data_IF_680032336588
#
_entry.id   IF_680032336588
#
_cell.length_a   1.000
_cell.length_b   1.000
_cell.length_c   1.000
_cell.angle_alpha   90.00
_cell.angle_beta   90.00
_cell.angle_gamma   90.00
#
_symmetry.space_group_name_H-M   'P 1'
#
loop_
_entity.id
_entity.type
_entity.pdbx_description
1 polymer ?
#
# COMPACT_ATOMS: atom_id res chain seq x y z
N UNK A 1 29.07 -2.89 12.55
CA UNK A 1 28.29 -3.32 11.56
C UNK A 1 26.92 -4.06 12.04
N UNK A 2 27.36 -5.58 12.47
CA UNK A 2 26.19 -6.62 12.09
C UNK A 2 25.46 -6.34 13.20
N UNK A 3 25.38 -5.46 14.32
CA UNK A 3 24.39 -4.79 15.01
C UNK A 3 23.72 -4.59 14.45
N UNK A 4 23.77 -3.43 13.68
CA UNK A 4 22.53 -2.26 12.65
C UNK A 4 22.13 -3.70 12.17
N UNK A 5 22.34 -4.20 11.05
CA UNK A 5 21.98 -5.66 10.17
C UNK A 5 20.77 -6.11 11.20
N UNK A 6 21.13 -6.04 12.38
CA UNK A 6 20.02 -7.05 13.40
C UNK A 6 18.64 -6.24 13.39
N UNK A 7 19.21 -4.89 14.04
CA UNK A 7 18.18 -3.68 14.30
C UNK A 7 17.05 -3.65 13.41
N UNK A 8 18.18 -2.90 12.15
CA UNK A 8 17.11 -3.46 10.75
C UNK A 8 16.04 -4.60 10.48
N UNK A 9 16.77 -5.76 10.81
CA UNK A 9 15.91 -7.07 10.54
C UNK A 9 14.68 -7.18 11.09
N UNK A 10 14.99 -7.04 12.98
CA UNK A 10 13.90 -6.38 13.59
C UNK A 10 12.88 -5.43 13.81
N UNK A 11 13.53 -4.05 13.10
CA UNK A 11 12.40 -3.22 12.94
C UNK A 11 11.09 -3.82 11.07
N UNK A 12 12.04 -4.32 10.58
CA UNK A 12 11.14 -5.18 9.43
C UNK A 12 10.51 -6.20 9.27
N UNK A 13 11.00 -6.71 10.95
CA UNK A 13 10.29 -8.06 10.93
C UNK A 13 8.41 -7.13 11.82
N UNK A 14 8.73 -6.26 12.39
CA UNK A 14 7.93 -5.53 13.01
C UNK A 14 7.01 -4.53 11.81
N UNK A 15 7.13 -4.14 11.18
CA UNK A 15 7.01 -3.43 9.67
C UNK A 15 5.72 -4.38 9.56
N UNK A 16 5.86 -5.18 9.16
CA UNK A 16 5.36 -6.82 8.38
C UNK A 16 4.61 -7.26 9.46
N UNK A 17 4.31 -7.43 10.76
CA UNK A 17 3.72 -7.81 11.70
C UNK A 17 2.49 -6.70 11.41
N UNK A 18 3.59 -5.45 11.86
CA UNK A 18 1.57 -4.06 11.75
C UNK A 18 1.30 -4.34 10.01
N UNK A 19 1.78 -4.45 9.26
CA UNK A 19 1.16 -4.80 7.71
C UNK A 19 0.26 -5.93 7.82
N UNK A 20 0.34 -6.85 8.36
CA UNK A 20 -0.72 -7.68 8.39
C UNK A 20 -1.75 -7.97 9.12
N UNK A 21 -1.71 -7.02 10.33
CA UNK A 21 -2.88 -6.37 10.99
C UNK A 21 -3.96 -5.63 9.82
N UNK A 22 -3.76 -4.97 8.91
CA UNK A 22 -4.21 -4.41 7.87
C UNK A 22 -5.35 -5.09 6.94
N UNK A 23 -4.76 -6.00 6.65
CA UNK A 23 -5.60 -7.24 5.72
C UNK A 23 -6.66 -8.23 7.04
N UNK A 24 -6.48 -8.28 8.13
CA UNK A 24 -7.04 -9.27 9.08
C UNK A 24 -8.47 -7.95 9.41
N UNK A 25 -8.11 -7.13 10.27
CA UNK A 25 -9.24 -6.00 10.02
C UNK A 25 -10.06 -5.49 8.81
N UNK A 26 -9.56 -5.47 7.69
CA UNK A 26 -10.12 -5.66 6.56
C UNK A 26 -11.74 -7.08 6.33
N UNK A 27 -10.51 -7.96 6.38
CA UNK A 27 -11.37 -9.43 6.68
C UNK A 27 -12.88 -9.45 7.29
N UNK A 28 -12.37 -8.85 8.40
CA UNK A 28 -13.24 -8.41 9.44
C UNK A 28 -14.33 -7.75 9.39
N UNK A 29 -14.47 -6.47 8.62
CA UNK A 29 -14.98 -5.22 8.03
C UNK A 29 -16.21 -5.59 7.11
N UNK A 30 -15.25 -6.37 6.22
CA UNK A 30 -16.22 -7.04 5.37
C UNK A 30 -17.44 -8.37 6.33
N UNK A 31 -16.94 -9.03 6.85
CA UNK A 31 -17.42 -10.09 7.77
C UNK A 31 -18.86 -9.51 8.62
N UNK A 32 -18.65 -8.40 9.53
CA UNK A 32 -19.10 -7.77 10.83
C UNK A 32 -20.27 -6.87 9.34
N UNK A 33 -19.86 -6.73 7.93
CA UNK A 33 -20.97 -6.17 7.56
C UNK A 33 -20.72 -4.37 7.35
N UNK A 34 -19.86 -4.28 7.80
CA UNK A 34 -19.53 -2.47 7.77
C UNK A 34 -18.78 -1.74 6.79
N UNK A 35 -18.25 -2.70 5.90
CA UNK A 35 -17.86 -2.43 4.32
C UNK A 35 -18.33 -3.10 3.79
N UNK A 36 -19.37 -2.49 2.72
CA UNK A 36 -20.24 -3.24 1.20
C UNK A 36 -19.20 -3.58 0.23
N UNK A 37 -19.56 -4.71 -0.71
CA UNK A 37 -18.64 -4.55 -1.78
C UNK A 37 -18.83 -3.27 -2.55
N UNK A 38 -19.67 -2.48 -2.13
CA UNK A 38 -19.60 -1.32 -3.00
C UNK A 38 -18.43 -0.16 -3.08
N UNK A 39 -18.23 -0.53 -1.50
CA UNK A 39 -16.98 0.38 -1.08
C UNK A 39 -16.34 0.10 -0.92
N UNK A 40 -16.05 -1.25 -1.25
CA UNK A 40 -14.55 -1.74 -1.77
C UNK A 40 -14.43 -1.85 -3.20
N UNK A 41 -15.30 -1.45 -4.28
CA UNK A 41 -15.10 -1.05 -5.49
C UNK A 41 -14.96 0.36 -5.67
N UNK A 42 -15.08 1.03 -4.72
CA UNK A 42 -14.86 2.40 -4.86
C UNK A 42 -13.41 2.63 -4.33
N UNK A 43 -12.83 2.41 -3.58
CA UNK A 43 -11.61 2.04 -2.92
C UNK A 43 -10.58 1.44 -4.21
N UNK A 44 -11.02 0.68 -4.77
CA UNK A 44 -10.47 -0.29 -6.02
C UNK A 44 -10.15 1.04 -7.11
N UNK A 45 -11.25 1.48 -7.35
CA UNK A 45 -11.67 2.81 -8.62
C UNK A 45 -10.25 3.95 -7.92
N UNK A 46 -10.70 4.09 -6.39
CA UNK A 46 -9.89 5.19 -6.50
C UNK A 46 -8.25 4.81 -6.16
N UNK A 47 -7.51 4.04 -5.56
CA UNK A 47 -6.84 3.20 -5.99
C UNK A 47 -6.30 3.20 -7.78
N UNK A 48 -6.89 2.76 -8.01
CA UNK A 48 -6.65 2.74 -9.75
C UNK A 48 -6.09 4.00 -10.24
N UNK A 49 -7.48 5.32 -9.98
CA UNK A 49 -6.99 6.63 -10.14
C UNK A 49 -5.79 7.13 -9.88
N UNK A 50 -5.01 6.43 -8.44
CA UNK A 50 -3.92 6.81 -7.98
C UNK A 50 -2.83 6.68 -8.96
N UNK A 51 -3.00 5.07 -9.24
CA UNK A 51 -2.28 4.86 -9.78
C UNK A 51 -1.83 5.55 -11.18
N UNK A 52 -2.46 5.08 -12.07
CA UNK A 52 -2.92 5.91 -13.31
C UNK A 52 -2.29 7.59 -12.67
N UNK A 53 -2.47 8.53 -11.99
CA UNK A 53 -1.76 9.63 -11.80
C UNK A 53 -0.56 9.28 -11.15
N UNK A 54 0.22 8.49 -10.66
CA UNK A 54 1.38 8.00 -10.21
C UNK A 54 2.44 7.72 -11.65
N UNK A 55 1.67 6.65 -12.66
CA UNK A 55 2.15 6.61 -14.05
C UNK A 55 2.35 7.66 -14.71
N UNK A 56 1.17 8.54 -15.05
CA UNK A 56 1.37 9.75 -15.32
C UNK A 56 2.58 10.66 -14.71
N UNK A 57 2.86 10.64 -13.84
CA UNK A 57 3.52 11.62 -12.94
C UNK A 57 5.09 11.15 -13.70
N UNK A 58 4.98 9.47 -13.34
CA UNK A 58 6.35 9.35 -14.13
C UNK A 58 6.62 9.12 -15.05
N UNK A 59 5.95 8.96 -15.75
CA UNK A 59 6.18 9.27 -17.83
C UNK A 59 6.57 10.63 -17.97
N UNK A 60 5.77 11.54 -17.33
CA UNK A 60 6.57 13.02 -17.18
C UNK A 60 7.83 13.37 -16.51
N UNK A 61 8.14 12.89 -15.93
CA UNK A 61 9.03 12.76 -15.04
C UNK A 61 10.09 12.54 -16.30
N UNK A 62 10.14 10.88 -17.11
CA UNK A 62 11.05 10.41 -17.51
C UNK A 62 11.28 10.94 -19.07
N UNK A 63 10.40 11.45 -18.95
CA UNK A 63 10.48 12.72 -20.61
C UNK A 63 11.10 14.04 -20.62
N UNK A 64 11.50 14.28 -19.40
CA UNK A 64 11.96 15.92 -18.76
C UNK A 64 13.44 15.29 -18.77
N UNK A 65 13.81 14.25 -18.31
CA UNK A 65 15.73 14.24 -18.58
C UNK A 65 16.21 13.35 -20.23
N UNK A 66 15.10 13.23 -21.20
CA UNK A 66 16.16 13.17 -22.57
C UNK A 66 15.36 14.49 -23.29
N UNK A 67 15.76 15.52 -23.06
CA UNK A 67 16.15 17.05 -24.02
C UNK A 67 18.04 17.33 -23.44
#
# INVERSE_FOLDING_TARGET
>A
EQENKAEVAGMRARVIEAEAQVPLAMAEAFRSGNLGIMDYYKMKNLAADTEMRESIGKTTAGSADVK
#
